data_IF_245145190964
#
_entry.id   IF_245145190964
#
_cell.length_a   1.000
_cell.length_b   1.000
_cell.length_c   1.000
_cell.angle_alpha   90.00
_cell.angle_beta   90.00
_cell.angle_gamma   90.00
#
_symmetry.space_group_name_H-M   'P 1'
#
loop_
_entity.id
_entity.type
_entity.pdbx_description
1 polymer ?
#
# COMPACT_ATOMS: atom_id res chain seq x y z
N UNK A 1 39.60 9.52 46.94
CA UNK A 1 39.93 8.07 46.51
C UNK A 1 38.65 7.88 47.98
N UNK A 2 38.85 8.32 49.33
CA UNK A 2 38.31 8.18 50.13
C UNK A 2 36.70 7.96 50.32
N UNK A 3 36.03 9.24 49.68
CA UNK A 3 34.45 8.92 49.31
C UNK A 3 33.97 7.81 48.07
N UNK A 4 34.90 7.36 47.19
CA UNK A 4 34.77 6.61 46.62
C UNK A 4 34.60 4.56 47.24
N UNK A 5 35.52 4.93 48.27
CA UNK A 5 35.65 3.36 48.90
C UNK A 5 34.33 3.50 50.04
N UNK A 6 34.08 4.36 50.74
CA UNK A 6 33.22 4.48 51.49
C UNK A 6 31.54 4.23 50.68
N UNK A 7 31.87 5.16 49.72
CA UNK A 7 30.10 4.41 48.78
C UNK A 7 30.21 3.40 48.57
N UNK A 8 31.10 2.41 47.87
CA UNK A 8 31.15 1.17 47.66
C UNK A 8 31.06 0.05 48.89
N UNK A 9 31.41 0.46 49.93
CA UNK A 9 31.60 -0.32 51.55
C UNK A 9 29.72 -0.23 51.43
N UNK A 10 29.09 1.01 51.45
CA UNK A 10 27.78 1.41 51.58
C UNK A 10 26.78 0.31 50.81
N UNK A 11 26.99 0.69 49.48
CA UNK A 11 26.91 -0.26 48.39
C UNK A 11 26.71 -1.64 48.80
N UNK A 12 27.86 -2.61 49.49
CA UNK A 12 27.80 -4.23 49.78
C UNK A 12 27.20 -4.25 51.05
N UNK A 13 27.13 -2.89 51.81
CA UNK A 13 26.49 -3.69 53.30
C UNK A 13 24.96 -3.14 52.71
N UNK A 14 24.64 -2.55 52.58
CA UNK A 14 22.53 -2.99 52.20
C UNK A 14 22.50 -3.69 50.43
N UNK A 15 23.06 -5.02 50.52
CA UNK A 15 22.98 -5.64 49.59
C UNK A 15 21.38 -5.73 48.57
N UNK A 16 20.60 -5.72 49.86
CA UNK A 16 19.23 -6.11 49.16
C UNK A 16 18.72 -4.82 48.67
N UNK A 17 19.12 -3.61 49.38
CA UNK A 17 18.42 -2.48 48.45
C UNK A 17 19.09 -1.98 47.89
N UNK A 18 20.58 -2.66 47.23
CA UNK A 18 21.22 -2.33 46.15
C UNK A 18 20.53 -3.02 45.01
N UNK A 19 20.62 -4.40 45.16
CA UNK A 19 19.84 -5.48 44.52
C UNK A 19 18.53 -4.81 43.84
N UNK A 20 17.68 -4.31 44.75
CA UNK A 20 16.50 -3.56 43.86
C UNK A 20 16.71 -2.60 42.95
N UNK A 21 17.44 -1.64 43.63
CA UNK A 21 17.32 -0.51 42.91
C UNK A 21 18.21 -0.73 41.39
N UNK A 22 19.15 -1.71 41.70
CA UNK A 22 19.47 -2.04 40.30
C UNK A 22 19.07 -3.04 39.45
N UNK A 23 18.06 -4.25 39.55
CA UNK A 23 16.95 -4.32 38.86
C UNK A 23 15.95 -3.73 38.50
N UNK A 24 15.42 -2.70 39.44
CA UNK A 24 14.15 -1.43 38.57
C UNK A 24 15.15 -0.58 37.57
N UNK A 25 16.52 0.02 37.51
CA UNK A 25 17.65 0.34 36.49
C UNK A 25 17.46 -0.73 35.47
N UNK A 26 17.69 -1.53 35.53
CA UNK A 26 17.98 -2.50 34.43
C UNK A 26 16.39 -2.78 33.62
N UNK A 27 15.16 -3.15 34.19
CA UNK A 27 14.17 -3.18 33.76
C UNK A 27 13.89 -2.03 33.39
N UNK A 28 13.80 -0.89 33.55
CA UNK A 28 13.21 0.01 33.11
C UNK A 28 14.67 0.70 31.59
N UNK A 29 15.57 -0.17 31.78
CA UNK A 29 16.81 -0.01 30.50
C UNK A 29 15.89 -0.65 29.66
N UNK A 30 15.34 -2.20 29.82
CA UNK A 30 15.26 -3.32 28.81
C UNK A 30 14.04 -2.45 28.29
N UNK A 31 12.89 -2.25 29.01
CA UNK A 31 11.45 -1.90 28.47
C UNK A 31 11.65 -0.38 28.04
N UNK A 32 12.67 0.47 28.03
CA UNK A 32 12.52 1.35 27.41
C UNK A 32 13.77 1.35 25.60
N UNK A 33 14.77 0.18 25.89
CA UNK A 33 15.25 -0.13 24.86
C UNK A 33 14.19 -0.66 23.88
N UNK A 34 13.71 -1.68 24.45
CA UNK A 34 12.71 -2.78 23.73
C UNK A 34 11.26 -1.32 23.02
N UNK A 35 10.77 -0.44 23.66
CA UNK A 35 10.02 0.34 22.83
C UNK A 35 10.51 1.30 22.25
N UNK A 36 11.70 1.84 22.00
CA UNK A 36 12.41 2.31 21.45
C UNK A 36 12.31 1.56 19.79
N UNK A 37 13.40 0.13 20.19
CA UNK A 37 13.37 -0.66 19.04
C UNK A 37 12.23 -1.36 18.15
N UNK A 38 11.45 -1.83 19.02
CA UNK A 38 9.23 -1.42 19.08
C UNK A 38 8.96 -0.60 17.52
N UNK A 39 9.45 1.06 18.43
CA UNK A 39 8.73 2.01 17.33
C UNK A 39 9.21 2.31 16.16
N UNK A 40 10.49 2.08 16.04
CA UNK A 40 11.68 2.23 14.85
C UNK A 40 11.08 1.04 13.72
N UNK A 41 11.23 -0.03 14.27
CA UNK A 41 10.38 -1.24 13.10
C UNK A 41 9.53 -1.05 13.06
N UNK A 42 8.13 -0.41 13.80
CA UNK A 42 6.75 -0.37 13.26
C UNK A 42 6.89 1.52 12.02
N UNK A 43 7.56 2.00 12.88
CA UNK A 43 7.56 3.55 11.35
C UNK A 43 7.99 3.01 10.21
N UNK A 44 9.40 2.01 10.07
CA UNK A 44 9.81 1.59 8.94
C UNK A 44 8.95 0.63 8.68
N UNK A 45 8.14 -0.54 8.79
CA UNK A 45 7.21 -1.01 8.06
C UNK A 45 6.10 -0.10 7.76
N UNK A 46 5.30 0.35 8.46
CA UNK A 46 4.64 1.25 7.74
C UNK A 46 4.85 2.41 6.38
N UNK A 47 6.19 2.92 7.16
CA UNK A 47 6.79 3.66 5.41
C UNK A 47 6.88 2.87 4.08
N UNK A 48 7.48 1.19 4.80
CA UNK A 48 7.54 0.87 3.64
C UNK A 48 5.96 0.19 2.96
N UNK A 49 5.32 -0.22 3.54
CA UNK A 49 4.10 -0.63 2.94
C UNK A 49 3.22 0.46 2.38
N UNK A 50 2.79 1.92 2.99
CA UNK A 50 2.30 2.42 2.15
C UNK A 50 3.38 3.23 1.06
N UNK A 51 4.73 3.50 1.00
CA UNK A 51 5.11 4.01 0.05
C UNK A 51 5.29 2.74 -1.71
N UNK A 52 5.72 1.51 -0.67
CA UNK A 52 6.13 0.56 -2.27
C UNK A 52 4.65 -0.13 -2.46
N UNK A 53 3.95 -0.20 -1.70
CA UNK A 53 2.30 -0.63 -2.36
C UNK A 53 1.44 0.46 -2.60
N UNK A 54 1.31 1.67 -2.24
CA UNK A 54 0.04 2.30 -2.72
C UNK A 54 0.77 3.32 -2.80
N UNK A 55 1.65 4.69 -2.94
CA UNK A 55 1.64 5.62 -2.77
C UNK A 55 3.01 6.08 -3.37
N UNK A 56 4.01 4.94 -3.66
CA UNK A 56 5.56 6.23 -4.26
C UNK A 56 6.00 6.70 -3.23
N UNK A 57 7.10 7.07 -3.31
CA UNK A 57 7.75 8.07 -2.56
C UNK A 57 7.58 9.33 -2.25
N UNK A 58 7.04 9.53 -4.27
CA UNK A 58 6.49 10.98 -4.41
C UNK A 58 5.74 10.44 -5.79
N UNK A 59 4.75 11.74 -5.82
CA UNK A 59 3.60 11.71 -7.03
C UNK A 59 3.73 13.03 -7.52
N UNK A 60 3.65 12.57 -8.59
CA UNK A 60 3.15 14.24 -9.75
C UNK A 60 1.57 13.82 -10.07
N UNK A 61 1.57 15.26 -9.71
CA UNK A 61 -0.37 15.54 -9.92
C UNK A 61 -0.67 16.75 -11.09
N UNK A 62 -1.56 16.97 -11.38
CA UNK A 62 -1.84 18.21 -12.02
C UNK A 62 -2.46 19.02 -11.08
N UNK A 63 -1.78 20.12 -11.23
CA UNK A 63 -2.29 21.36 -10.39
C UNK A 63 -3.87 21.01 -9.46
N UNK A 64 -3.62 20.94 -8.12
CA UNK A 64 -5.34 21.17 -7.56
C UNK A 64 -5.61 19.94 -7.67
N UNK A 65 -5.46 18.80 -8.18
CA UNK A 65 -6.33 17.53 -7.87
C UNK A 65 -6.30 16.94 -6.60
N UNK A 66 -5.60 17.48 -5.37
CA UNK A 66 -5.27 17.22 -4.43
C UNK A 66 -6.19 17.64 -3.47
N UNK A 67 -6.69 19.25 -4.10
CA UNK A 67 -7.55 20.30 -3.53
C UNK A 67 -9.12 19.30 -3.53
N UNK A 68 -9.52 19.00 -4.76
CA UNK A 68 -10.78 18.33 -5.88
C UNK A 68 -10.39 17.45 -6.48
N UNK A 69 -10.03 15.78 -6.13
CA UNK A 69 -9.63 15.11 -6.98
C UNK A 69 -10.93 15.02 -8.05
N UNK A 70 -10.81 14.65 -9.21
CA UNK A 70 -11.73 14.92 -10.47
C UNK A 70 -11.14 13.57 -11.48
N UNK A 71 -11.97 13.00 -11.99
CA UNK A 71 -11.55 12.18 -13.16
C UNK A 71 -11.17 13.28 -14.90
N UNK A 72 -11.24 14.45 -14.53
CA UNK A 72 -10.68 15.44 -15.41
C UNK A 72 -9.58 16.05 -15.43
N UNK A 73 -8.85 16.17 -13.88
CA UNK A 73 -7.45 16.62 -13.69
C UNK A 73 -6.46 14.94 -13.68
N UNK A 74 -6.29 14.69 -15.13
CA UNK A 74 -5.28 14.16 -15.56
C UNK A 74 -3.58 15.10 -15.68
N UNK A 75 -2.81 14.26 -16.00
CA UNK A 75 -1.24 14.73 -15.84
C UNK A 75 -1.49 14.93 -17.89
N UNK A 76 -0.96 15.72 -17.79
CA UNK A 76 -1.19 15.97 -19.50
C UNK A 76 0.30 16.01 -20.01
N UNK A 77 0.76 14.95 -20.85
CA UNK A 77 2.35 15.21 -21.62
C UNK A 77 3.06 14.30 -20.41
N UNK A 78 2.57 12.98 -20.04
CA UNK A 78 2.49 12.30 -19.20
C UNK A 78 4.01 11.38 -19.83
N UNK A 79 4.15 11.43 -21.13
CA UNK A 79 5.35 10.81 -21.91
C UNK A 79 6.79 11.40 -21.76
N UNK A 80 6.80 12.75 -21.89
CA UNK A 80 7.32 13.43 -22.02
C UNK A 80 7.99 13.66 -20.20
N UNK A 81 7.29 13.24 -19.31
CA UNK A 81 7.54 13.37 -18.08
C UNK A 81 8.64 11.90 -17.71
N UNK A 82 8.18 11.20 -18.46
CA UNK A 82 8.59 9.46 -17.79
C UNK A 82 9.88 9.91 -18.54
N UNK A 83 10.20 10.42 -19.82
CA UNK A 83 11.46 10.24 -20.46
C UNK A 83 12.18 11.04 -19.59
N UNK A 84 12.06 12.14 -19.04
CA UNK A 84 12.93 12.60 -18.09
C UNK A 84 12.78 12.42 -16.78
N UNK A 85 12.21 11.58 -16.04
CA UNK A 85 12.40 10.70 -15.28
C UNK A 85 13.21 9.92 -15.12
N UNK A 86 13.24 8.99 -16.46
CA UNK A 86 14.35 7.98 -16.87
C UNK A 86 15.12 8.47 -16.87
N UNK A 87 15.93 9.73 -17.11
CA UNK A 87 17.04 10.25 -17.07
C UNK A 87 17.78 11.31 -16.13
N UNK A 88 16.79 10.92 -14.66
CA UNK A 88 17.30 11.50 -13.45
C UNK A 88 17.68 10.25 -12.15
N UNK A 89 19.30 10.29 -12.42
CA UNK A 89 19.68 9.38 -11.58
C UNK A 89 19.38 8.73 -10.52
N UNK A 90 18.62 10.19 -9.46
CA UNK A 90 18.04 9.49 -8.40
C UNK A 90 16.41 8.65 -8.23
N UNK A 91 16.26 8.36 -9.72
CA UNK A 91 15.05 8.28 -9.79
C UNK A 91 15.03 6.14 -10.28
N UNK A 92 14.75 5.43 -9.25
CA UNK A 92 14.85 4.28 -9.82
C UNK A 92 13.31 3.24 -10.57
N UNK A 93 12.46 4.16 -10.70
CA UNK A 93 11.44 3.25 -11.07
C UNK A 93 10.56 4.72 -11.39
N UNK A 94 9.20 4.70 -12.22
CA UNK A 94 8.19 4.95 -12.20
C UNK A 94 6.89 4.48 -12.52
N UNK A 95 5.61 4.69 -12.20
CA UNK A 95 4.64 4.29 -12.76
C UNK A 95 3.57 4.95 -13.00
N UNK A 96 2.36 4.62 -13.91
CA UNK A 96 1.56 6.12 -13.84
C UNK A 96 0.32 5.18 -13.51
N UNK A 97 -0.71 5.70 -12.94
CA UNK A 97 -1.66 5.40 -12.64
C UNK A 97 -2.96 6.35 -12.74
N UNK A 98 -4.38 5.77 -13.16
CA UNK A 98 -5.24 6.41 -12.88
C UNK A 98 -6.03 5.92 -12.06
N UNK A 99 -7.09 6.89 -11.21
CA UNK A 99 -8.33 6.59 -10.32
C UNK A 99 -9.44 6.82 -10.73
N UNK A 100 -10.46 6.32 -10.27
CA UNK A 100 -11.72 6.33 -10.56
C UNK A 100 -12.97 5.58 -9.78
N UNK A 101 -14.04 6.21 -9.57
CA UNK A 101 -14.59 4.99 -8.83
C UNK A 101 -15.64 4.78 -9.58
N UNK A 102 -16.27 3.58 -8.90
CA UNK A 102 -17.38 3.13 -10.12
C UNK A 102 -18.26 1.67 -9.18
N UNK A 103 -19.49 1.26 -10.05
CA UNK A 103 -20.11 0.02 -9.40
C UNK A 103 -19.49 -0.82 -10.21
N UNK A 104 -19.50 -2.16 -9.52
CA UNK A 104 -18.95 -3.57 -9.66
C UNK A 104 -19.81 -4.60 -9.07
N UNK A 105 -20.57 -5.16 -10.32
CA UNK A 105 -21.51 -5.95 -9.90
C UNK A 105 -20.96 -7.77 -10.86
N UNK A 106 -21.58 -8.87 -9.79
CA UNK A 106 -21.38 -10.20 -10.26
C UNK A 106 -23.10 -11.05 -10.03
N UNK A 107 -23.16 -11.26 -10.98
CA UNK A 107 -24.78 -11.70 -10.78
C UNK A 107 -25.70 -10.99 -10.13
N UNK A 108 -26.23 -10.77 -8.93
CA UNK A 108 -27.14 -10.01 -8.30
C UNK A 108 -26.10 -8.82 -7.16
N UNK A 109 -25.42 -8.87 -7.18
CA UNK A 109 -24.46 -8.37 -5.87
C UNK A 109 -23.77 -7.56 -6.47
N UNK A 110 -23.67 -6.44 -5.95
CA UNK A 110 -23.31 -5.04 -6.45
C UNK A 110 -22.33 -4.13 -5.06
N UNK A 111 -21.37 -3.52 -5.61
CA UNK A 111 -20.39 -2.85 -4.50
C UNK A 111 -19.73 -2.02 -5.43
N UNK A 112 -19.46 -0.68 -4.54
CA UNK A 112 -19.32 0.45 -5.23
C UNK A 112 -17.52 0.10 -4.94
N UNK A 113 -16.74 0.50 -5.71
CA UNK A 113 -15.06 0.37 -5.89
C UNK A 113 -14.13 1.32 -6.20
N UNK A 114 -12.97 1.27 -5.76
CA UNK A 114 -11.99 2.34 -6.34
C UNK A 114 -11.08 1.65 -7.58
N UNK A 115 -11.68 1.79 -8.45
CA UNK A 115 -11.06 1.10 -10.19
C UNK A 115 -9.73 2.01 -9.57
N UNK A 116 -8.63 1.08 -10.10
CA UNK A 116 -7.11 1.84 -10.22
C UNK A 116 -6.67 1.08 -11.92
N UNK A 117 -6.60 1.85 -12.98
CA UNK A 117 -5.75 1.66 -13.91
C UNK A 117 -4.35 1.74 -13.46
N UNK A 118 -3.26 0.21 -14.20
CA UNK A 118 -2.03 0.24 -13.80
C UNK A 118 -1.72 0.21 -15.42
N UNK A 119 0.04 0.35 -15.20
CA UNK A 119 0.55 -0.69 -16.55
C UNK A 119 1.22 -1.63 -15.55
N UNK A 120 0.60 -2.91 -16.14
CA UNK A 120 1.49 -4.04 -15.61
C UNK A 120 2.62 -4.36 -15.02
N UNK A 121 3.40 -3.90 -16.44
CA UNK A 121 5.25 -4.59 -16.43
C UNK A 121 5.94 -2.94 -15.49
N UNK A 122 5.43 -1.81 -15.47
CA UNK A 122 6.08 -0.79 -14.88
C UNK A 122 5.66 -0.82 -13.21
N UNK A 123 4.19 -1.30 -13.43
CA UNK A 123 3.65 -1.06 -11.57
C UNK A 123 4.39 -2.35 -10.96
N UNK A 124 5.16 -3.80 -11.35
CA UNK A 124 5.67 -4.76 -11.11
C UNK A 124 7.25 -4.26 -11.05
N UNK A 125 7.41 -3.34 -11.63
CA UNK A 125 9.13 -3.20 -11.20
C UNK A 125 9.41 -2.24 -9.89
N UNK A 126 8.04 -1.17 -9.90
CA UNK A 126 8.00 0.10 -9.13
C UNK A 126 7.37 -0.25 -7.67
N UNK A 127 6.00 -1.33 -7.79
CA UNK A 127 5.43 -1.68 -6.23
C UNK A 127 5.57 -3.26 -6.29
N UNK A 128 5.28 -3.78 -4.87
CA UNK A 128 4.75 -5.10 -4.40
C UNK A 128 3.99 -5.55 -5.36
N UNK A 129 2.56 -4.94 -5.58
CA UNK A 129 1.43 -5.47 -5.82
C UNK A 129 1.08 -6.84 -6.47
N UNK A 130 2.15 -7.06 -7.39
CA UNK A 130 2.49 -8.27 -7.79
C UNK A 130 2.41 -9.98 -6.58
N UNK A 131 2.89 -9.22 -5.88
CA UNK A 131 3.17 -10.07 -4.56
C UNK A 131 1.90 -9.87 -3.33
N UNK A 132 1.18 -9.39 -3.89
CA UNK A 132 -0.01 -9.75 -3.36
C UNK A 132 -0.89 -10.53 -3.70
N UNK A 133 -1.09 -11.02 -4.67
CA UNK A 133 -1.80 -11.93 -5.05
C UNK A 133 -1.50 -13.35 -4.38
N UNK A 134 -3.16 -13.57 -4.27
CA UNK A 134 -3.36 -14.37 -3.30
C UNK A 134 -4.11 -15.68 -3.69
N UNK A 135 -4.76 -15.51 -4.85
CA UNK A 135 -5.54 -16.25 -5.87
C UNK A 135 -5.55 -16.24 -7.21
N UNK A 136 -5.20 -17.07 -8.17
CA UNK A 136 -5.19 -16.80 -9.47
C UNK A 136 -3.77 -16.21 -9.46
N UNK A 137 -3.66 -15.29 -10.76
CA UNK A 137 -2.61 -15.10 -11.04
C UNK A 137 -2.69 -13.32 -11.55
N UNK A 138 -1.21 -12.72 -11.96
CA UNK A 138 -1.25 -10.96 -12.16
C UNK A 138 -1.72 -11.31 -13.43
N UNK A 139 -1.50 -9.98 -13.95
CA UNK A 139 -1.86 -9.63 -15.37
C UNK A 139 -1.31 -10.80 -16.52
N UNK A 140 -2.10 -10.92 -17.45
CA UNK A 140 -1.26 -11.77 -18.57
C UNK A 140 -0.44 -10.74 -19.14
N UNK A 141 0.38 -11.13 -20.52
CA UNK A 141 1.20 -10.10 -21.12
C UNK A 141 -0.39 -9.97 -22.49
N UNK A 142 0.12 -8.88 -22.98
CA UNK A 142 -0.90 -8.69 -24.51
C UNK A 142 -2.09 -7.94 -23.59
N UNK A 143 -2.93 -7.08 -24.41
CA UNK A 143 -4.48 -6.83 -23.97
C UNK A 143 -5.19 -7.46 -23.84
N UNK A 144 -5.82 -7.57 -22.68
CA UNK A 144 -6.91 -8.20 -22.44
C UNK A 144 -7.53 -7.58 -21.49
N UNK A 145 -9.22 -8.10 -21.17
CA UNK A 145 -10.12 -7.19 -20.12
C UNK A 145 -9.94 -8.42 -19.08
N UNK A 146 -8.74 -8.04 -18.24
CA UNK A 146 -8.74 -8.77 -16.92
C UNK A 146 -8.84 -7.87 -15.35
N UNK A 147 -8.78 -8.10 -14.34
CA UNK A 147 -9.00 -7.50 -13.47
C UNK A 147 -8.49 -8.05 -11.98
N UNK A 148 -7.75 -7.05 -11.32
CA UNK A 148 -7.43 -8.24 -9.63
C UNK A 148 -8.27 -7.14 -9.21
N UNK A 149 -9.17 -7.82 -7.90
CA UNK A 149 -9.41 -7.53 -6.89
C UNK A 149 -9.23 -7.28 -5.67
N UNK A 150 -9.37 -6.75 -4.64
CA UNK A 150 -9.33 -7.44 -2.92
C UNK A 150 -9.85 -8.49 -3.02
N UNK A 151 -9.43 -9.07 -1.54
CA UNK A 151 -10.07 -10.36 -1.38
C UNK A 151 -11.36 -9.97 -0.23
N UNK A 152 -11.59 -8.75 0.38
CA UNK A 152 -12.84 -8.74 0.61
C UNK A 152 -13.96 -8.03 -0.18
N UNK A 153 -13.41 -7.56 -0.91
CA UNK A 153 -14.44 -7.25 -2.39
C UNK A 153 -14.55 -8.73 -3.09
N UNK A 154 -13.58 -9.97 -2.78
CA UNK A 154 -13.91 -10.86 -3.79
C UNK A 154 -14.91 -11.78 -2.73
N UNK A 155 -14.72 -11.74 -1.46
CA UNK A 155 -15.79 -12.55 -0.40
C UNK A 155 -17.35 -12.11 -0.54
N UNK A 156 -17.23 -10.64 -0.96
CA UNK A 156 -18.38 -9.91 -0.70
C UNK A 156 -19.27 -10.17 -1.99
N UNK A 157 -18.95 -10.15 -2.90
CA UNK A 157 -19.34 -10.92 -4.73
C UNK A 157 -19.70 -12.07 -4.63
N UNK A 158 -19.71 -12.95 -4.06
CA UNK A 158 -18.87 -14.75 -4.20
C UNK A 158 -18.08 -15.11 -5.67
N UNK A 159 -17.39 -14.32 -5.32
CA UNK A 159 -16.39 -13.47 -6.58
C UNK A 159 -15.13 -14.84 -6.86
N UNK A 160 -15.52 -15.59 -7.89
CA UNK A 160 -14.03 -16.81 -8.22
C UNK A 160 -13.09 -15.93 -9.23
N UNK A 161 -12.56 -17.18 -9.45
CA UNK A 161 -11.16 -17.09 -10.78
C UNK A 161 -11.91 -16.99 -11.68
N UNK A 162 -11.55 -16.33 -13.05
CA UNK A 162 -12.29 -16.78 -14.10
C UNK A 162 -13.81 -15.65 -14.38
N UNK A 163 -14.51 -15.67 -13.18
CA UNK A 163 -15.71 -14.68 -13.63
C UNK A 163 -16.20 -13.83 -14.33
N UNK A 164 -16.99 -13.28 -14.58
CA UNK A 164 -17.04 -12.12 -15.38
C UNK A 164 -17.22 -10.99 -14.05
N UNK A 165 -16.87 -9.81 -13.92
CA UNK A 165 -16.98 -8.59 -13.38
C UNK A 165 -17.39 -7.47 -14.32
N UNK A 166 -18.87 -7.34 -14.10
CA UNK A 166 -19.36 -6.14 -14.09
C UNK A 166 -18.45 -4.78 -14.19
N UNK A 167 -18.78 -3.75 -15.24
CA UNK A 167 -17.90 -2.86 -14.25
C UNK A 167 -18.60 -1.13 -15.03
N UNK A 168 -19.66 -0.53 -13.90
CA UNK A 168 -19.94 0.80 -14.26
C UNK A 168 -19.46 1.72 -13.50
N UNK A 169 -18.74 2.91 -14.12
CA UNK A 169 -18.11 4.28 -13.95
C UNK A 169 -18.21 5.24 -14.86
N UNK A 170 -17.99 6.48 -14.99
CA UNK A 170 -18.30 7.62 -15.21
C UNK A 170 -16.87 7.76 -16.29
N UNK A 171 -16.94 7.81 -17.78
CA UNK A 171 -15.97 8.54 -18.74
C UNK A 171 -16.07 9.58 -18.93
N UNK A 172 -14.52 9.78 -19.25
CA UNK A 172 -14.46 11.07 -19.35
C UNK A 172 -15.33 12.03 -19.96
N UNK A 173 -15.81 12.18 -20.87
CA UNK A 173 -16.99 12.75 -21.33
C UNK A 173 -18.16 12.83 -20.68
N UNK A 174 -18.21 12.30 -19.40
CA UNK A 174 -19.34 12.51 -18.45
C UNK A 174 -20.50 11.10 -18.89
N UNK A 175 -20.04 10.82 -19.79
CA UNK A 175 -20.91 9.36 -20.29
C UNK A 175 -20.84 8.02 -19.18
N UNK A 176 -22.18 7.48 -19.44
CA UNK A 176 -21.45 6.36 -18.64
C UNK A 176 -21.22 4.92 -19.20
N UNK A 177 -20.21 4.61 -18.42
CA UNK A 177 -19.26 3.58 -19.50
C UNK A 177 -19.30 2.09 -18.76
N UNK A 178 -19.39 1.18 -19.33
CA UNK A 178 -20.10 -0.24 -18.61
C UNK A 178 -19.20 -1.01 -19.57
N UNK A 179 -18.88 -2.06 -19.06
CA UNK A 179 -18.03 -3.13 -19.83
C UNK A 179 -17.72 -4.06 -18.94
N UNK A 180 -17.33 -5.56 -19.68
CA UNK A 180 -17.17 -6.80 -18.66
C UNK A 180 -15.44 -7.05 -19.15
N UNK A 181 -15.45 -7.79 -17.55
CA UNK A 181 -13.66 -7.81 -17.10
C UNK A 181 -13.64 -9.34 -16.76
N UNK A 182 -12.74 -10.00 -16.65
CA UNK A 182 -12.66 -11.38 -16.23
C UNK A 182 -11.49 -11.10 -15.38
N UNK A 183 -12.02 -11.73 -13.90
CA UNK A 183 -11.09 -11.73 -12.81
C UNK A 183 -10.23 -12.47 -13.31
N UNK A 184 -8.66 -12.12 -12.46
CA UNK A 184 -7.61 -12.84 -13.13
C UNK A 184 -7.20 -13.30 -11.82
N UNK A 185 -7.18 -12.38 -10.70
CA UNK A 185 -6.43 -12.95 -9.58
C UNK A 185 -7.22 -11.84 -8.31
N UNK A 186 -7.00 -12.34 -7.14
CA UNK A 186 -7.37 -11.78 -5.84
C UNK A 186 -6.14 -11.29 -5.23
N UNK A 187 -6.52 -10.26 -4.67
CA UNK A 187 -5.26 -9.43 -3.70
C UNK A 187 -5.73 -9.37 -2.20
N UNK A 188 -4.48 -9.62 -1.46
CA UNK A 188 -4.59 -9.18 -0.22
C UNK A 188 -3.60 -7.97 0.30
N UNK A 189 -4.02 -6.77 0.12
CA UNK A 189 -3.59 -5.88 0.31
C UNK A 189 -2.90 -5.38 1.51
N UNK A 190 -3.31 -6.29 2.35
CA UNK A 190 -2.58 -5.44 3.74
C UNK A 190 -3.81 -4.42 5.16
N UNK A 191 -5.12 -4.30 4.38
CA UNK A 191 -5.97 -3.50 5.25
C UNK A 191 -7.17 -3.86 4.63
N UNK A 192 -7.93 -3.65 5.35
CA UNK A 192 -9.68 -3.94 5.64
C UNK A 192 -10.20 -3.17 4.28
N UNK A 193 -9.48 -1.64 4.21
CA UNK A 193 -10.95 -0.87 3.31
C UNK A 193 -10.13 -0.87 2.10
N UNK A 194 -9.26 -1.41 1.75
CA UNK A 194 -8.62 -1.42 0.86
C UNK A 194 -8.93 -2.81 -0.30
N UNK A 195 -9.18 -3.74 0.72
CA UNK A 195 -9.49 -4.90 0.29
C UNK A 195 -11.29 -5.22 -0.10
N UNK A 196 -11.62 -4.48 0.69
CA UNK A 196 -13.44 -4.75 0.46
C UNK A 196 -13.49 -3.67 -0.53
N UNK A 197 -12.68 -2.57 -1.48
CA UNK A 197 -12.93 -1.59 -1.97
C UNK A 197 -12.24 -1.68 -3.35
N UNK A 198 -11.20 -2.10 -3.81
CA UNK A 198 -10.44 -2.24 -4.77
C UNK A 198 -10.52 -3.27 -6.06
N UNK A 199 -10.39 -2.06 -7.02
CA UNK A 199 -10.09 -2.92 -8.24
C UNK A 199 -9.12 -2.35 -9.28
N UNK A 200 -8.23 -3.40 -9.64
CA UNK A 200 -7.19 -2.51 -11.02
C UNK A 200 -7.33 -3.21 -12.04
N UNK A 201 -7.27 -2.90 -13.14
CA UNK A 201 -7.14 -3.09 -14.31
C UNK A 201 -6.15 -2.46 -15.50
N UNK A 202 -5.96 -3.11 -16.19
CA UNK A 202 -4.74 -2.56 -17.23
C UNK A 202 -5.05 -0.99 -18.13
N UNK A 203 -4.33 -0.56 -17.68
CA UNK A 203 -3.98 0.87 -18.78
C UNK A 203 -3.34 0.35 -19.94
N UNK A 204 -4.20 0.65 -21.17
CA UNK A 204 -3.49 0.54 -22.58
C UNK A 204 -3.12 1.83 -23.18
#
# INVERSE_FOLDING_TARGET
MLIFKIALRNLIRQKRRTLFTALSMIIGFILASFFIAWADGSYNYIIDNFTRNRLGHIQIHKKGYLDKPTLYKTVDNYENIGKKLNNTDDISNWTKRIFTGGLVSIDKESSGAQITGISPIREKRTTNIHKKVIKGEYFSEGESKEVLMGKGLAEFLDAGINDELVIVSQAADGSIANDVYKIQGVLDLGDDMSNRNSVYMKIN
#
